data_IF_399242112399
#
_entry.id   IF_399242112399
#
_cell.length_a   1.000
_cell.length_b   1.000
_cell.length_c   1.000
_cell.angle_alpha   90.00
_cell.angle_beta   90.00
_cell.angle_gamma   90.00
#
_symmetry.space_group_name_H-M   'P 1'
#
loop_
_entity.id
_entity.type
_entity.pdbx_description
1 polymer ?
#
# COMPACT_ATOMS: atom_id res chain seq x y z
N UNK A 1 0.71 -11.85 6.49
CA UNK A 1 0.61 -10.74 5.23
C UNK A 1 -0.30 -10.17 6.60
N UNK A 2 -0.03 -8.49 6.05
CA UNK A 2 -0.70 -7.63 6.52
C UNK A 2 -1.79 -7.33 5.76
N UNK A 3 -2.57 -6.44 6.58
CA UNK A 3 -4.29 -6.50 6.12
C UNK A 3 -4.27 -4.96 6.21
N UNK A 4 -5.12 -3.79 5.61
CA UNK A 4 -5.31 -2.34 5.98
C UNK A 4 -6.57 -2.22 4.90
N UNK A 5 -6.23 -0.77 4.79
CA UNK A 5 -7.36 -0.01 4.13
C UNK A 5 -6.90 1.17 3.16
N UNK A 6 -7.04 1.27 2.35
CA UNK A 6 -6.79 2.24 1.48
C UNK A 6 -7.32 3.66 1.69
N UNK A 7 -5.98 4.42 2.33
CA UNK A 7 -6.77 6.07 2.94
C UNK A 7 -6.84 6.88 1.51
N UNK A 8 -5.51 6.83 0.76
CA UNK A 8 -5.89 7.89 -0.68
C UNK A 8 -4.55 7.30 -1.69
N UNK A 9 -5.15 7.17 -2.68
CA UNK A 9 -3.90 6.87 -3.35
C UNK A 9 -3.76 8.20 -4.50
N UNK A 10 -2.89 8.43 -5.24
CA UNK A 10 -2.73 9.17 -6.64
C UNK A 10 -1.74 8.66 -7.35
N UNK A 11 -2.56 8.61 -8.54
CA UNK A 11 -2.17 7.35 -9.80
C UNK A 11 -1.29 8.81 -10.36
N UNK A 12 -1.30 9.97 -10.56
CA UNK A 12 -0.78 10.94 -11.12
C UNK A 12 1.03 10.98 -10.42
N UNK A 13 0.89 11.03 -9.18
CA UNK A 13 2.12 11.06 -8.71
C UNK A 13 2.84 9.45 -8.29
N UNK A 14 1.68 8.64 -8.76
CA UNK A 14 1.82 7.32 -8.25
C UNK A 14 2.79 6.51 -6.94
N UNK A 15 1.67 7.27 -6.30
CA UNK A 15 2.10 6.96 -4.70
C UNK A 15 0.62 6.81 -3.41
N UNK A 16 0.73 6.32 -2.37
CA UNK A 16 -0.21 6.25 -1.70
C UNK A 16 -0.07 5.91 -0.09
N UNK A 17 -1.14 5.83 0.34
CA UNK A 17 -1.49 5.33 1.85
C UNK A 17 -1.86 4.51 1.89
N UNK A 18 -1.34 3.11 3.18
CA UNK A 18 -2.53 2.23 3.32
C UNK A 18 -2.42 2.62 5.12
N UNK A 19 -3.47 2.83 5.58
CA UNK A 19 -3.82 2.16 7.21
C UNK A 19 -3.84 0.95 7.20
N UNK A 20 -3.38 0.40 7.69
CA UNK A 20 -3.08 -0.58 8.61
C UNK A 20 -4.38 -0.90 9.83
N UNK A 21 -4.73 -2.24 9.49
CA UNK A 21 -5.83 -2.55 10.47
C UNK A 21 -5.19 -2.99 11.97
N UNK A 22 -4.42 -2.91 12.01
CA UNK A 22 -3.69 -2.77 13.85
C UNK A 22 -3.37 -1.57 14.46
N UNK A 23 -3.99 -0.77 13.60
CA UNK A 23 -3.80 0.46 14.12
C UNK A 23 -2.33 1.56 14.16
N UNK A 24 -1.29 0.66 13.59
CA UNK A 24 -0.59 1.29 13.45
C UNK A 24 0.45 2.19 12.57
N UNK A 25 1.52 2.57 12.12
CA UNK A 25 1.48 3.62 11.49
C UNK A 25 1.54 3.44 9.84
N UNK A 26 1.06 4.41 9.14
CA UNK A 26 0.23 4.26 8.04
C UNK A 26 1.49 3.90 6.52
N UNK A 27 1.21 2.85 6.07
CA UNK A 27 2.20 2.19 5.11
C UNK A 27 2.13 2.84 3.84
N UNK A 28 3.53 3.25 2.90
CA UNK A 28 3.97 3.65 1.63
C UNK A 28 3.55 2.28 1.06
N UNK A 29 2.65 3.06 -0.25
CA UNK A 29 2.37 2.17 -1.71
C UNK A 29 2.59 2.98 -2.82
N UNK A 30 4.02 2.67 -3.56
CA UNK A 30 3.50 2.46 -4.84
C UNK A 30 3.66 1.81 -6.00
N UNK A 31 3.08 2.82 -7.16
CA UNK A 31 2.17 2.65 -8.24
C UNK A 31 2.95 1.44 -8.66
N UNK A 32 4.26 1.18 -8.76
CA UNK A 32 4.95 -0.09 -9.15
C UNK A 32 4.36 -1.11 -8.38
N UNK A 33 3.88 -1.33 -7.41
CA UNK A 33 3.49 -2.47 -6.34
C UNK A 33 2.11 -2.67 -6.83
N UNK A 34 1.62 -1.93 -7.38
CA UNK A 34 0.25 -1.33 -7.81
C UNK A 34 -0.16 -2.32 -9.20
N UNK A 35 0.87 -2.10 -9.99
CA UNK A 35 1.15 -2.27 -11.33
C UNK A 35 1.32 -4.23 -11.05
N UNK A 36 2.81 -4.29 -10.74
CA UNK A 36 3.11 -5.40 -9.84
C UNK A 36 1.87 -6.66 -9.72
N UNK A 37 0.99 -6.23 -9.32
CA UNK A 37 -0.34 -6.80 -8.52
C UNK A 37 -1.33 -6.96 -9.57
N UNK A 38 -1.77 -6.48 -10.93
CA UNK A 38 -2.64 -6.37 -12.14
C UNK A 38 -3.32 -5.66 -11.43
N UNK A 39 -3.13 -4.34 -11.12
CA UNK A 39 -4.09 -3.36 -10.49
C UNK A 39 -3.70 -2.01 -11.20
N UNK A 40 -4.80 -1.00 -11.70
CA UNK A 40 -4.37 0.20 -11.98
C UNK A 40 -4.49 0.99 -11.33
N UNK A 41 -4.83 1.19 -9.90
CA UNK A 41 -5.10 1.83 -8.82
C UNK A 41 -5.74 1.43 -7.76
N UNK A 42 -5.99 2.22 -6.72
CA UNK A 42 -6.45 1.85 -5.14
C UNK A 42 -7.17 2.80 -4.98
N UNK A 43 -8.56 2.46 -4.65
CA UNK A 43 -9.61 2.91 -4.66
C UNK A 43 -9.44 3.54 -3.16
N UNK A 44 -9.77 4.77 -2.38
CA UNK A 44 -9.88 5.30 -1.19
C UNK A 44 -10.95 4.37 -0.82
N UNK A 45 -10.41 3.82 0.39
CA UNK A 45 -11.53 2.99 1.41
C UNK A 45 -11.20 1.35 0.95
N UNK A 46 -10.81 1.10 -0.07
CA UNK A 46 -10.16 -0.21 -0.67
C UNK A 46 -9.70 -0.98 0.58
N UNK A 47 -10.25 -2.34 1.07
CA UNK A 47 -9.63 -3.30 2.08
C UNK A 47 -8.32 -4.10 1.39
N UNK A 48 -7.36 -3.91 1.52
CA UNK A 48 -6.20 -4.80 1.00
C UNK A 48 -5.45 -5.29 1.58
N UNK A 49 -4.78 -7.02 1.41
CA UNK A 49 -4.13 -7.62 2.13
C UNK A 49 -2.46 -7.25 1.29
N UNK A 50 -1.40 -6.96 2.16
CA UNK A 50 -0.16 -6.87 1.77
C UNK A 50 1.09 -7.31 2.45
N UNK A 51 2.35 -7.12 2.04
CA UNK A 51 3.31 -7.34 2.72
C UNK A 51 4.36 -6.52 2.90
N UNK A 52 4.47 -6.29 3.97
CA UNK A 52 5.40 -4.82 4.89
C UNK A 52 7.01 -5.39 4.57
N UNK A 53 7.77 -4.23 3.45
CA UNK A 53 9.23 -4.73 3.20
C UNK A 53 9.65 -3.06 3.46
N UNK A 54 10.69 -3.19 4.25
CA UNK A 54 11.21 -2.01 5.10
C UNK A 54 12.18 -1.67 4.19
N UNK A 55 12.39 -0.43 3.96
CA UNK A 55 13.50 0.60 3.00
C UNK A 55 14.71 0.91 4.45
N UNK A 56 15.71 -0.09 4.03
CA UNK A 56 16.47 0.30 5.50
C UNK A 56 17.34 1.42 5.46
N UNK A 57 17.47 2.11 3.70
CA UNK A 57 18.11 3.27 4.07
C UNK A 57 17.32 4.45 3.91
N UNK A 58 16.08 4.11 4.00
CA UNK A 58 15.54 5.44 4.18
C UNK A 58 14.01 5.55 5.27
N UNK A 59 14.54 4.23 6.08
CA UNK A 59 13.76 4.24 7.13
C UNK A 59 11.92 4.12 6.98
N UNK A 60 11.63 3.71 5.92
CA UNK A 60 10.42 4.06 5.55
C UNK A 60 9.46 2.20 5.09
N UNK A 61 8.37 2.01 5.40
CA UNK A 61 8.06 0.48 5.19
C UNK A 61 6.98 1.15 4.20
N UNK A 62 7.30 0.39 2.71
CA UNK A 62 6.00 0.07 1.76
C UNK A 62 5.59 -1.05 2.00
N UNK A 63 4.38 -1.14 1.05
CA UNK A 63 3.67 -2.31 0.76
C UNK A 63 4.15 -2.72 -0.61
N UNK A 64 3.92 -4.24 -0.52
CA UNK A 64 4.46 -4.93 -1.53
C UNK A 64 3.27 -6.34 -1.57
N UNK A 65 3.46 -6.88 -2.76
CA UNK A 65 2.50 -8.01 -3.04
C UNK A 65 1.23 -7.67 -2.93
N UNK A 66 0.40 -6.78 -3.34
CA UNK A 66 -0.83 -6.13 -2.69
C UNK A 66 -1.96 -6.95 -3.22
N UNK A 67 -3.29 -7.51 -2.75
CA UNK A 67 -4.34 -8.38 -2.94
C UNK A 67 -5.55 -7.48 -2.29
N UNK A 68 -6.76 -7.52 -3.13
CA UNK A 68 -7.45 -6.92 -3.09
C UNK A 68 -8.45 -7.88 -2.02
N UNK A 69 -8.77 -7.58 -1.20
CA UNK A 69 -9.91 -8.34 -0.17
C UNK A 69 -11.75 -7.60 -0.45
#
# INVERSE_FOLDING_TARGET
MATGTVKWFNTTKGFGSIQPDDGGPDVFVHISAVERAGLRELPEGQKVSYEIVVDQRRGKSSAEQLQLR
#
